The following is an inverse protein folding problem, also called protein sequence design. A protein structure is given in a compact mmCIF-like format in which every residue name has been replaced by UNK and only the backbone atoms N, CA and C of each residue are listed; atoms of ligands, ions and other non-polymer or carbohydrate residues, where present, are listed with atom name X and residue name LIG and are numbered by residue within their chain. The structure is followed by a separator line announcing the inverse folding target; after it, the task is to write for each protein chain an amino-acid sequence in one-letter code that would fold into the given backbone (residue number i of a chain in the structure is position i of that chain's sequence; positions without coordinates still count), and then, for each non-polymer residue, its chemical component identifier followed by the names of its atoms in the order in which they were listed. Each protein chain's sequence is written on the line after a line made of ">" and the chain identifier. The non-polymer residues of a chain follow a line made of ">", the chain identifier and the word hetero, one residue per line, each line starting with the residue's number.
data_IF_191296707328
#
_entry.id   IF_191296707328
#
_cell.length_a   1.000
_cell.length_b   1.000
_cell.length_c   1.000
_cell.angle_alpha   90.00
_cell.angle_beta   90.00
_cell.angle_gamma   90.00
#
_symmetry.space_group_name_H-M   'P 1'
#
loop_
_entity.id
_entity.type
_entity.pdbx_description
1 polymer ?
#
# COMPACT_ATOMS: atom_id res chain seq x y z
N UNK A 1 -16.35 57.42 -20.25
CA UNK A 1 -15.10 58.05 -19.82
C UNK A 1 -14.42 56.89 -19.75
N UNK A 2 -13.59 56.51 -20.69
CA UNK A 2 -12.15 55.95 -20.68
C UNK A 2 -11.69 55.64 -19.04
N UNK A 3 -11.18 54.83 -18.73
CA UNK A 3 -10.28 53.58 -19.36
C UNK A 3 -9.50 52.86 -18.82
N UNK A 4 -8.43 52.14 -18.55
CA UNK A 4 -7.41 51.56 -18.37
C UNK A 4 -7.52 50.23 -17.97
N UNK A 5 -7.41 49.20 -19.07
CA UNK A 5 -6.51 47.53 -19.30
C UNK A 5 -5.24 47.31 -18.48
N UNK A 6 -5.04 47.07 -17.39
CA UNK A 6 -3.25 46.58 -17.29
C UNK A 6 -3.22 45.27 -17.51
N UNK A 7 -2.78 44.83 -17.90
CA UNK A 7 -1.94 43.24 -18.55
C UNK A 7 -0.78 43.03 -17.71
N UNK A 8 -0.92 42.09 -16.51
CA UNK A 8 -0.01 41.69 -16.22
C UNK A 8 0.34 39.89 -17.03
N UNK A 9 1.70 39.82 -17.43
CA UNK A 9 1.84 38.90 -18.46
C UNK A 9 3.22 38.42 -17.30
N UNK A 10 2.48 37.03 -17.11
CA UNK A 10 3.47 36.10 -16.47
C UNK A 10 4.09 35.33 -17.64
N UNK A 11 5.69 35.06 -17.35
CA UNK A 11 6.61 35.04 -17.95
C UNK A 11 6.52 32.96 -17.73
N UNK A 12 6.64 32.52 -18.49
CA UNK A 12 6.76 31.12 -18.17
C UNK A 12 8.10 31.03 -18.75
N UNK A 13 9.13 30.37 -17.28
CA UNK A 13 10.54 30.16 -17.83
C UNK A 13 10.16 28.56 -18.37
N UNK A 14 10.55 28.15 -19.21
CA UNK A 14 11.03 26.71 -19.70
C UNK A 14 12.48 26.24 -19.56
N UNK A 15 12.25 25.27 -19.12
CA UNK A 15 13.69 24.55 -18.48
C UNK A 15 13.87 23.97 -20.06
N UNK A 16 15.72 23.86 -20.40
CA UNK A 16 15.67 22.82 -21.38
C UNK A 16 16.38 21.65 -21.19
N UNK A 17 15.76 20.81 -21.96
CA UNK A 17 16.60 19.47 -21.62
C UNK A 17 17.78 19.50 -22.96
N UNK A 18 18.93 19.23 -22.65
CA UNK A 18 19.74 18.13 -23.69
C UNK A 18 21.23 18.40 -22.25
N UNK A 19 21.56 17.35 -22.45
CA UNK A 19 23.18 16.79 -21.78
C UNK A 19 23.04 15.50 -22.53
N UNK A 20 23.72 15.80 -23.93
CA UNK A 20 24.53 14.68 -24.21
C UNK A 20 25.97 14.06 -24.50
N UNK A 21 26.45 13.42 -23.52
CA UNK A 21 27.83 13.09 -23.29
C UNK A 21 28.46 12.62 -24.66
N UNK A 22 29.38 13.09 -25.73
CA UNK A 22 29.82 12.97 -26.11
C UNK A 22 31.06 12.21 -26.27
N UNK A 23 31.81 10.97 -26.58
CA UNK A 23 32.88 10.26 -26.51
C UNK A 23 33.75 10.91 -27.36
N UNK A 24 35.25 11.63 -27.10
CA UNK A 24 35.91 11.68 -27.74
C UNK A 24 36.92 10.69 -28.08
N UNK A 25 37.42 10.01 -29.51
CA UNK A 25 37.69 9.75 -29.96
C UNK A 25 39.52 10.02 -29.94
N UNK A 26 40.33 9.10 -30.22
CA UNK A 26 41.20 9.19 -30.76
C UNK A 26 42.80 8.72 -30.59
N UNK A 27 43.41 8.15 -30.98
CA UNK A 27 44.54 7.31 -31.84
C UNK A 27 45.70 6.96 -31.58
N UNK A 28 45.78 5.51 -31.50
CA UNK A 28 46.67 5.14 -32.88
C UNK A 28 47.06 3.40 -32.88
N UNK A 29 47.18 3.28 -34.26
CA UNK A 29 47.52 1.64 -34.16
C UNK A 29 49.45 1.64 -33.79
N UNK A 30 49.36 0.16 -33.52
CA UNK A 30 50.72 -0.77 -33.73
C UNK A 30 50.42 -1.54 -34.32
N UNK A 31 50.97 -2.77 -35.42
CA UNK A 31 50.53 -4.09 -35.56
C UNK A 31 51.84 -4.72 -34.69
N UNK A 32 51.88 -6.03 -34.57
CA UNK A 32 52.30 -7.14 -35.14
C UNK A 32 52.18 -8.59 -34.89
N UNK A 33 51.91 -8.88 -36.31
CA UNK A 33 51.88 -9.98 -36.27
C UNK A 33 52.53 -11.40 -35.50
N UNK A 34 52.50 -12.40 -35.94
CA UNK A 34 52.54 -14.11 -36.00
C UNK A 34 51.43 -15.08 -34.67
N UNK A 35 50.95 -15.51 -36.02
CA UNK A 35 51.63 -16.81 -36.79
C UNK A 35 51.45 -18.55 -35.66
N UNK A 36 50.36 -19.26 -36.09
CA UNK A 36 50.46 -20.56 -36.73
C UNK A 36 50.61 -21.54 -35.30
N UNK A 37 50.74 -22.94 -35.30
CA UNK A 37 49.93 -23.78 -36.03
C UNK A 37 49.18 -24.81 -35.48
N UNK A 38 48.10 -25.34 -35.94
CA UNK A 38 47.86 -26.99 -35.75
C UNK A 38 47.77 -27.61 -35.07
N UNK A 39 46.91 -29.00 -34.56
CA UNK A 39 45.99 -29.67 -35.47
C UNK A 39 45.89 -30.74 -34.45
N UNK A 40 44.86 -31.34 -35.00
CA UNK A 40 44.54 -32.96 -35.04
C UNK A 40 43.70 -33.24 -33.94
N UNK A 41 42.24 -33.73 -34.96
CA UNK A 41 41.48 -34.49 -34.72
C UNK A 41 41.39 -36.22 -34.13
N UNK A 42 40.52 -35.84 -32.77
CA UNK A 42 40.19 -36.98 -32.56
C UNK A 42 38.83 -37.34 -32.63
N UNK A 43 38.41 -38.15 -33.47
CA UNK A 43 36.76 -38.77 -33.34
C UNK A 43 36.66 -39.47 -32.08
N UNK A 44 35.88 -39.24 -31.27
CA UNK A 44 35.50 -40.68 -30.51
C UNK A 44 33.77 -40.22 -30.13
N UNK A 45 33.39 -41.24 -31.09
CA UNK A 45 32.03 -41.13 -30.61
C UNK A 45 31.10 -41.87 -28.99
N UNK A 46 30.75 -40.42 -28.35
CA UNK A 46 29.99 -40.83 -27.55
C UNK A 46 28.62 -40.86 -27.72
N UNK A 47 27.55 -41.83 -27.61
CA UNK A 47 26.35 -42.02 -27.47
C UNK A 47 25.39 -40.87 -26.57
N UNK A 48 25.29 -39.50 -27.22
CA UNK A 48 24.14 -38.84 -26.68
C UNK A 48 23.27 -39.43 -25.58
N UNK A 49 23.02 -40.48 -24.64
CA UNK A 49 21.46 -40.21 -24.36
C UNK A 49 20.88 -38.70 -23.85
N UNK A 50 19.80 -39.00 -25.14
CA UNK A 50 18.86 -37.71 -24.54
C UNK A 50 18.62 -38.11 -23.39
N UNK A 51 18.60 -37.71 -22.18
CA UNK A 51 17.90 -37.43 -21.07
C UNK A 51 16.74 -36.55 -21.37
N UNK A 52 16.07 -36.55 -21.65
CA UNK A 52 14.57 -35.88 -21.60
C UNK A 52 14.35 -35.50 -20.05
N UNK A 53 14.99 -34.34 -19.68
CA UNK A 53 14.88 -33.78 -18.32
C UNK A 53 13.38 -33.20 -18.57
N UNK A 54 12.49 -33.67 -18.04
CA UNK A 54 11.00 -33.59 -18.09
C UNK A 54 11.61 -31.99 -16.88
N UNK A 55 11.34 -31.09 -17.11
CA UNK A 55 11.21 -29.94 -16.32
C UNK A 55 9.80 -30.76 -15.80
N UNK A 56 9.41 -31.48 -14.54
CA UNK A 56 8.22 -31.34 -14.10
C UNK A 56 7.96 -30.06 -13.30
N UNK A 57 6.77 -29.22 -13.79
CA UNK A 57 6.48 -28.02 -13.40
C UNK A 57 5.87 -28.54 -11.84
N UNK A 58 6.66 -28.25 -10.82
CA UNK A 58 6.47 -28.27 -9.33
C UNK A 58 5.17 -27.36 -8.99
N UNK A 59 4.09 -28.27 -9.37
CA UNK A 59 3.07 -27.81 -8.80
C UNK A 59 3.70 -27.58 -7.86
N UNK A 60 3.02 -26.40 -6.82
CA UNK A 60 3.29 -25.85 -5.88
C UNK A 60 2.00 -26.17 -5.31
N UNK A 61 1.77 -27.47 -4.38
CA UNK A 61 0.66 -27.85 -3.64
C UNK A 61 0.71 -27.04 -2.72
N UNK A 62 -0.34 -26.52 -2.19
CA UNK A 62 -0.29 -25.77 -1.01
C UNK A 62 0.18 -26.18 0.34
N UNK A 63 1.52 -25.79 0.56
CA UNK A 63 2.51 -26.52 1.68
C UNK A 63 1.69 -25.95 3.03
N UNK A 64 0.87 -27.75 3.76
CA UNK A 64 1.16 -27.96 4.28
C UNK A 64 2.55 -28.29 5.32
N UNK A 65 2.38 -26.79 6.41
CA UNK A 65 3.90 -27.05 6.91
C UNK A 65 4.00 -27.72 7.75
N UNK A 66 5.30 -28.69 8.44
CA UNK A 66 5.53 -29.31 9.30
C UNK A 66 4.39 -28.67 10.42
N UNK A 67 3.68 -28.80 10.96
CA UNK A 67 3.08 -28.78 12.41
C UNK A 67 0.97 -28.53 12.01
N UNK A 68 0.75 -28.88 10.68
CA UNK A 68 -0.96 -28.79 10.61
C UNK A 68 -1.82 -27.34 11.53
N UNK A 69 -1.45 -26.50 11.31
CA UNK A 69 -2.08 -25.86 11.80
C UNK A 69 -3.04 -24.97 10.37
N UNK A 70 -4.84 -25.00 10.92
CA UNK A 70 -5.60 -24.51 9.33
C UNK A 70 -5.16 -22.73 9.09
N UNK A 71 -4.97 -23.34 7.35
CA UNK A 71 -4.36 -22.16 6.74
C UNK A 71 -6.36 -21.37 6.78
N UNK A 72 -6.13 -20.61 7.05
CA UNK A 72 -7.35 -19.21 6.99
C UNK A 72 -7.78 -18.99 5.18
N UNK A 73 -8.86 -19.36 5.17
CA UNK A 73 -9.85 -19.05 3.62
C UNK A 73 -10.84 -18.46 3.93
N UNK A 74 -10.73 -17.71 2.66
CA UNK A 74 -11.72 -16.47 2.36
C UNK A 74 -12.49 -16.32 1.37
N UNK A 75 -13.88 -15.93 2.01
CA UNK A 75 -14.96 -15.78 0.58
C UNK A 75 -14.91 -14.18 0.33
N UNK A 76 -15.28 -13.63 -0.77
CA UNK A 76 -15.07 -12.22 -0.84
C UNK A 76 -16.25 -12.06 -1.44
N UNK A 77 -16.82 -11.22 -0.87
CA UNK A 77 -18.56 -10.64 -0.60
C UNK A 77 -18.14 -9.01 -0.89
N UNK A 78 -18.42 -8.80 -2.62
CA UNK A 78 -18.30 -7.33 -3.30
C UNK A 78 -19.86 -6.70 -2.62
N UNK A 79 -19.55 -5.60 -1.95
CA UNK A 79 -20.34 -4.70 -1.08
C UNK A 79 -20.58 -3.64 -2.00
N UNK A 80 -19.57 -3.17 -3.35
CA UNK A 80 -20.22 -1.81 -3.75
C UNK A 80 -18.92 -2.16 -5.01
N UNK A 81 -19.29 -1.39 -6.13
CA UNK A 81 -18.98 -1.05 -7.80
C UNK A 81 -18.22 0.09 -7.43
N UNK A 82 -18.63 1.37 -6.69
CA UNK A 82 -18.15 2.66 -6.44
C UNK A 82 -16.51 3.05 -6.33
N UNK A 83 -15.50 3.48 -6.98
CA UNK A 83 -14.43 3.95 -6.99
C UNK A 83 -13.71 4.35 -5.40
N UNK A 84 -13.41 3.85 -4.54
CA UNK A 84 -12.34 4.20 -4.06
C UNK A 84 -11.19 3.75 -3.10
N UNK A 85 -9.86 4.09 -2.45
CA UNK A 85 -9.07 3.53 -1.91
C UNK A 85 -8.55 3.58 -0.68
N UNK A 86 -9.63 4.55 -0.10
CA UNK A 86 -9.09 4.18 1.42
C UNK A 86 -10.76 3.72 1.86
N UNK A 87 -10.33 2.68 3.45
CA UNK A 87 -11.09 1.95 4.37
C UNK A 87 -10.98 2.24 5.10
N UNK A 88 -11.97 2.27 6.03
CA UNK A 88 -12.10 2.17 7.88
C UNK A 88 -13.53 1.70 8.05
N UNK A 89 -13.41 1.23 9.33
CA UNK A 89 -14.60 0.49 9.98
C UNK A 89 -14.76 1.18 11.47
N UNK A 90 -16.08 1.30 11.93
CA UNK A 90 -16.93 1.72 12.93
C UNK A 90 -18.08 1.35 13.28
N UNK A 91 -19.01 1.47 14.47
CA UNK A 91 -19.91 0.97 14.72
C UNK A 91 -20.74 2.45 14.28
N UNK A 92 -21.28 2.30 13.29
CA UNK A 92 -22.29 3.50 13.19
C UNK A 92 -23.85 3.64 13.75
N UNK A 93 -24.11 2.46 13.90
CA UNK A 93 -25.33 2.39 14.36
C UNK A 93 -25.37 1.70 16.00
N UNK A 94 -24.54 1.64 16.42
CA UNK A 94 -24.66 1.29 17.91
C UNK A 94 -25.00 0.05 18.51
N UNK A 95 -25.31 -1.01 17.18
CA UNK A 95 -25.64 -2.34 17.34
C UNK A 95 -24.56 -3.32 17.90
N UNK A 96 -23.27 -2.76 17.91
CA UNK A 96 -22.34 -3.89 18.38
C UNK A 96 -21.08 -4.56 17.10
N UNK A 97 -21.88 -4.57 15.73
CA UNK A 97 -21.11 -5.20 14.69
C UNK A 97 -20.16 -3.85 13.95
N UNK A 98 -19.04 -3.60 12.95
CA UNK A 98 -18.67 -2.92 12.76
C UNK A 98 -18.91 -2.33 11.11
N UNK A 99 -19.19 -1.58 10.96
CA UNK A 99 -20.20 -1.07 9.81
C UNK A 99 -18.44 -0.59 8.69
N UNK A 100 -18.40 -0.70 7.48
CA UNK A 100 -17.79 -0.71 6.92
C UNK A 100 -17.69 0.82 6.09
N UNK A 101 -16.93 1.81 5.92
CA UNK A 101 -16.67 3.24 5.44
C UNK A 101 -15.53 3.44 4.51
N UNK A 102 -16.02 3.79 3.23
CA UNK A 102 -14.87 4.38 2.21
C UNK A 102 -15.76 4.76 0.73
N UNK A 103 -14.63 5.61 0.71
CA UNK A 103 -15.43 6.72 -0.30
C UNK A 103 -16.68 7.49 -0.02
N UNK A 104 -17.37 7.50 -1.21
CA UNK A 104 -19.15 8.25 -0.65
C UNK A 104 -19.61 7.45 0.42
N UNK A 105 -19.78 6.12 0.76
CA UNK A 105 -20.32 5.53 1.59
C UNK A 105 -20.64 4.62 3.12
N UNK A 106 -21.11 4.39 3.39
CA UNK A 106 -20.92 3.40 4.31
C UNK A 106 -21.79 2.17 4.35
N UNK A 107 -21.41 1.06 4.45
CA UNK A 107 -22.12 0.07 4.48
C UNK A 107 -22.36 -0.73 5.60
N UNK A 108 -23.50 -0.76 6.00
CA UNK A 108 -24.89 -1.44 7.49
C UNK A 108 -24.12 -2.82 7.42
N UNK A 109 -22.99 -3.17 8.13
CA UNK A 109 -22.92 -4.71 8.69
C UNK A 109 -24.22 -5.48 9.11
N UNK A 110 -24.69 -6.49 8.35
CA UNK A 110 -26.01 -7.32 8.54
C UNK A 110 -25.76 -8.10 10.14
N UNK A 111 -24.94 -7.76 10.71
CA UNK A 111 -24.71 -8.19 11.55
C UNK A 111 -24.58 -10.19 11.69
N UNK A 112 -24.46 -10.92 13.10
CA UNK A 112 -24.36 -12.14 12.91
C UNK A 112 -25.10 -13.47 12.57
N UNK A 113 -26.29 -12.68 11.69
CA UNK A 113 -27.22 -13.60 11.07
C UNK A 113 -26.65 -13.47 9.56
N UNK A 114 -25.77 -12.99 9.22
CA UNK A 114 -25.77 -12.62 8.17
C UNK A 114 -26.85 -11.62 6.91
N UNK A 115 -26.47 -12.08 5.88
CA UNK A 115 -27.53 -11.06 5.21
C UNK A 115 -27.18 -9.94 3.93
N UNK A 116 -27.79 -9.23 3.45
CA UNK A 116 -27.76 -8.15 2.37
C UNK A 116 -26.80 -6.75 3.68
N UNK A 117 -25.86 -6.37 3.01
CA UNK A 117 -25.28 -5.21 3.69
C UNK A 117 -26.09 -3.63 2.94
N UNK A 118 -26.29 -2.66 4.13
CA UNK A 118 -27.07 -1.90 3.06
C UNK A 118 -26.21 -0.90 3.21
N UNK A 119 -25.98 -0.61 1.85
CA UNK A 119 -25.61 1.06 1.37
C UNK A 119 -26.11 2.47 1.72
N UNK A 120 -24.99 3.26 2.28
CA UNK A 120 -25.70 4.64 2.72
C UNK A 120 -24.56 5.69 2.29
N UNK A 121 -25.06 6.69 1.67
CA UNK A 121 -24.54 8.12 1.48
C UNK A 121 -24.53 8.68 2.82
N UNK A 122 -23.03 8.94 3.07
CA UNK A 122 -22.61 10.29 3.90
C UNK A 122 -21.84 11.72 3.80
N UNK A 123 -21.24 11.99 2.44
CA UNK A 123 -20.15 12.54 1.48
C UNK A 123 -20.34 12.30 0.06
N UNK A 124 -19.98 13.47 -0.56
CA UNK A 124 -19.79 13.47 -2.33
C UNK A 124 -18.07 13.41 -1.94
N UNK A 125 -17.61 12.27 -3.03
CA UNK A 125 -16.15 12.06 -3.73
C UNK A 125 -15.83 12.25 -5.11
N UNK A 126 -15.17 13.39 -4.79
CA UNK A 126 -14.89 14.03 -6.62
C UNK A 126 -13.98 12.86 -7.20
N UNK A 127 -14.55 12.52 -8.43
CA UNK A 127 -13.20 11.71 -9.51
C UNK A 127 -13.19 12.23 -10.73
N UNK A 128 -11.49 12.32 -10.55
CA UNK A 128 -11.20 12.78 -11.78
C UNK A 128 -10.41 11.97 -12.83
N UNK A 129 -11.03 11.30 -14.07
CA UNK A 129 -10.16 10.30 -14.90
C UNK A 129 -10.50 8.92 -13.83
N UNK A 130 -9.05 8.71 -13.81
CA UNK A 130 -9.40 7.04 -12.77
C UNK A 130 -8.80 7.65 -11.45
N UNK A 131 -8.80 8.97 -10.52
CA UNK A 131 -8.18 9.06 -9.52
C UNK A 131 -9.54 9.49 -8.85
N UNK A 132 -9.21 9.40 -7.44
CA UNK A 132 -10.73 9.65 -6.47
C UNK A 132 -10.24 10.82 -5.49
N UNK A 133 -10.73 11.40 -4.97
CA UNK A 133 -10.51 12.59 -3.81
C UNK A 133 -10.26 11.64 -2.45
N UNK A 134 -9.97 10.81 -2.64
CA UNK A 134 -10.00 9.25 -1.46
C UNK A 134 -8.77 8.13 -1.41
N UNK A 135 -7.88 8.86 -0.91
CA UNK A 135 -6.78 8.00 -0.44
C UNK A 135 -5.97 7.43 0.85
N UNK A 136 -6.94 7.66 1.31
CA UNK A 136 -7.43 6.82 2.74
C UNK A 136 -8.20 7.62 3.72
N UNK A 137 -8.23 6.84 4.50
CA UNK A 137 -9.62 6.93 5.58
C UNK A 137 -9.57 6.40 6.70
N UNK A 138 -9.46 7.19 8.18
CA UNK A 138 -9.11 7.04 9.46
C UNK A 138 -10.45 7.43 10.44
N UNK A 139 -11.06 6.25 11.33
CA UNK A 139 -11.93 6.55 12.06
C UNK A 139 -11.31 7.21 13.34
N UNK A 140 -11.68 8.30 13.19
CA UNK A 140 -10.84 9.16 14.72
C UNK A 140 -12.02 9.88 15.28
N UNK A 141 -12.17 9.94 16.93
CA UNK A 141 -13.15 11.20 17.59
C UNK A 141 -12.48 12.31 17.63
N UNK A 142 -12.85 13.26 16.48
CA UNK A 142 -11.78 14.67 16.45
C UNK A 142 -12.08 15.48 17.07
N UNK A 143 -13.76 15.40 17.46
CA UNK A 143 -14.08 16.39 18.81
C UNK A 143 -14.17 15.88 19.86
N UNK A 144 -13.81 14.51 20.69
CA UNK A 144 -14.06 14.07 21.77
C UNK A 144 -15.20 14.16 22.41
N UNK A 145 -16.64 13.66 21.33
CA UNK A 145 -17.79 13.88 21.55
C UNK A 145 -18.20 12.17 22.01
N UNK A 146 -17.34 11.26 21.78
CA UNK A 146 -17.38 10.03 21.95
C UNK A 146 -17.99 8.99 20.77
N UNK A 147 -18.32 8.97 19.46
CA UNK A 147 -18.23 8.85 18.63
C UNK A 147 -16.97 9.34 17.61
N UNK A 148 -16.42 7.77 16.95
CA UNK A 148 -15.67 8.36 15.90
C UNK A 148 -16.10 8.82 14.90
N UNK A 149 -15.01 9.92 14.00
CA UNK A 149 -15.33 11.17 13.01
C UNK A 149 -14.85 10.25 11.52
N UNK A 150 -14.93 10.67 10.90
CA UNK A 150 -13.98 10.39 9.54
C UNK A 150 -12.39 10.94 9.23
N UNK A 151 -11.51 10.93 8.97
CA UNK A 151 -10.47 11.51 8.53
C UNK A 151 -9.92 11.02 7.32
N UNK A 152 -9.92 12.29 6.10
CA UNK A 152 -9.42 11.33 5.16
C UNK A 152 -8.62 12.31 4.21
N UNK A 153 -7.79 12.56 3.42
CA UNK A 153 -6.85 13.19 2.47
C UNK A 153 -6.77 12.43 1.30
N UNK A 154 -6.03 13.18 -0.07
CA UNK A 154 -6.09 12.88 -1.03
C UNK A 154 -5.06 13.79 -1.90
N UNK A 155 -4.32 13.20 -3.00
CA UNK A 155 -3.21 14.09 -3.35
C UNK A 155 -4.02 14.80 -4.60
N UNK A 156 -5.52 14.77 -4.77
CA UNK A 156 -6.15 15.34 -5.79
C UNK A 156 -6.97 16.62 -4.43
N UNK A 157 -6.90 16.47 -3.57
CA UNK A 157 -7.37 17.62 -2.65
C UNK A 157 -7.21 18.31 -1.86
N UNK A 158 -6.50 19.60 -2.09
CA UNK A 158 -5.62 20.26 -1.35
C UNK A 158 -6.09 20.48 -0.07
N UNK A 159 -5.39 19.58 0.95
CA UNK A 159 -5.64 19.31 2.54
C UNK A 159 -6.25 18.16 2.88
N UNK A 160 -5.96 17.86 4.36
CA UNK A 160 -6.88 17.04 5.07
C UNK A 160 -7.76 17.54 5.88
N UNK A 161 -8.90 16.57 5.66
CA UNK A 161 -10.34 16.54 5.63
C UNK A 161 -11.23 15.80 6.62
N UNK A 162 -11.75 15.90 7.56
CA UNK A 162 -12.67 15.27 8.48
C UNK A 162 -14.13 15.72 8.25
N UNK A 163 -14.83 14.61 8.79
CA UNK A 163 -16.11 14.61 8.44
C UNK A 163 -16.94 14.18 9.55
N UNK A 164 -17.93 15.36 10.49
CA UNK A 164 -18.05 14.82 11.64
C UNK A 164 -19.29 14.21 11.62
N UNK A 165 -19.20 12.98 12.48
CA UNK A 165 -20.16 12.09 12.54
C UNK A 165 -21.67 13.09 13.76
N UNK A 166 -22.37 12.71 12.55
CA UNK A 166 -24.00 13.25 13.27
C UNK A 166 -24.60 12.28 14.09
N UNK A 167 -24.10 10.94 14.33
CA UNK A 167 -24.36 10.13 15.25
C UNK A 167 -26.18 9.69 15.14
N UNK A 168 -26.74 10.03 13.59
CA UNK A 168 -27.43 9.79 13.33
C UNK A 168 -27.50 9.32 11.82
N UNK A 169 -28.33 7.99 11.44
CA UNK A 169 -28.86 8.06 9.90
C UNK A 169 -28.88 8.92 9.49
N UNK A 170 -28.65 8.99 7.76
CA UNK A 170 -29.55 9.76 6.59
C UNK A 170 -29.44 11.79 7.53
N UNK A 171 -28.43 12.08 8.13
CA UNK A 171 -28.29 13.15 8.09
C UNK A 171 -26.80 13.87 7.58
N UNK A 172 -26.78 14.44 7.15
CA UNK A 172 -25.50 15.03 6.10
C UNK A 172 -24.39 15.08 7.31
N UNK A 173 -23.34 15.08 6.95
CA UNK A 173 -22.24 14.94 7.69
C UNK A 173 -21.30 16.25 7.12
N UNK A 174 -21.07 16.95 8.06
CA UNK A 174 -20.35 17.95 8.25
C UNK A 174 -18.63 17.71 7.91
N UNK A 175 -18.33 18.86 7.03
CA UNK A 175 -17.11 18.70 6.79
C UNK A 175 -16.14 19.89 6.87
N UNK A 176 -14.86 19.29 7.88
CA UNK A 176 -13.79 20.55 8.42
C UNK A 176 -12.74 20.25 7.58
N UNK A 177 -12.22 21.45 7.73
CA UNK A 177 -10.33 21.19 7.04
C UNK A 177 -9.59 21.50 8.55
N UNK A 178 -8.44 19.89 8.37
CA UNK A 178 -7.59 20.58 9.45
C UNK A 178 -6.72 21.17 8.78
N UNK A 179 -6.00 20.93 7.53
CA UNK A 179 -5.04 22.01 6.59
C UNK A 179 -5.24 22.01 5.56
N UNK A 180 -4.59 22.47 4.72
CA UNK A 180 -4.51 23.25 3.89
C UNK A 180 -3.33 22.99 2.83
N UNK A 181 -3.39 23.11 1.18
CA UNK A 181 -2.21 22.69 0.50
C UNK A 181 -1.44 21.91 0.87
N UNK A 182 -2.20 20.43 1.48
CA UNK A 182 -1.66 19.43 1.75
C UNK A 182 -1.90 18.36 0.64
N UNK A 183 -1.39 17.14 -0.53
CA UNK A 183 -1.59 16.12 -0.99
C UNK A 183 -0.52 14.90 -0.59
N UNK A 184 -1.48 13.88 -0.71
CA UNK A 184 -1.00 12.40 -0.43
C UNK A 184 -1.69 11.43 -0.69
N UNK A 185 -0.81 10.26 -1.03
CA UNK A 185 -1.32 9.18 -1.31
C UNK A 185 -1.94 8.11 -0.34
N UNK A 186 -1.63 8.61 0.83
CA UNK A 186 -1.68 7.79 2.17
C UNK A 186 -1.35 8.51 3.30
N UNK A 187 -1.52 7.37 4.55
CA UNK A 187 -0.86 7.81 5.79
C UNK A 187 -1.16 6.58 6.56
N UNK A 188 -0.73 6.73 8.11
CA UNK A 188 -0.32 5.81 9.09
C UNK A 188 -0.56 6.22 9.82
N UNK A 189 -1.48 5.96 11.34
CA UNK A 189 -2.19 5.97 12.23
C UNK A 189 -0.53 5.39 13.11
N UNK A 190 -0.39 5.80 14.29
CA UNK A 190 0.77 5.93 15.49
C UNK A 190 0.89 6.77 16.38
N UNK A 191 0.99 6.30 17.53
CA UNK A 191 1.15 7.30 18.55
C UNK A 191 2.58 7.67 18.87
N UNK A 192 2.82 9.04 18.21
CA UNK A 192 4.04 9.30 17.39
C UNK A 192 4.86 10.13 19.04
N UNK A 193 4.08 11.09 19.57
CA UNK A 193 4.67 11.62 20.59
C UNK A 193 4.41 11.04 22.21
N UNK A 194 4.23 9.88 22.05
CA UNK A 194 3.81 8.82 23.59
C UNK A 194 2.87 9.36 24.23
N UNK A 195 2.19 10.14 23.82
CA UNK A 195 0.58 10.48 24.83
C UNK A 195 -0.82 9.94 24.76
N UNK A 196 -0.34 8.52 24.65
CA UNK A 196 -1.57 7.12 23.93
C UNK A 196 -2.46 7.74 23.19
N UNK A 197 -2.80 8.89 22.45
CA UNK A 197 -3.60 9.27 21.53
C UNK A 197 -3.14 8.69 20.05
N UNK A 198 -3.40 8.12 19.23
CA UNK A 198 -3.10 7.53 17.63
C UNK A 198 -2.95 9.01 16.93
N UNK A 199 -1.72 9.53 16.72
CA UNK A 199 -1.60 10.22 15.55
C UNK A 199 -1.64 10.10 14.49
N UNK A 200 -1.80 10.68 13.25
CA UNK A 200 -1.88 10.43 11.62
C UNK A 200 -0.64 11.45 11.14
N UNK A 201 0.13 10.05 10.51
CA UNK A 201 1.28 11.16 9.92
C UNK A 201 0.95 10.34 8.15
N UNK A 202 1.47 11.54 7.31
CA UNK A 202 1.22 11.29 5.75
C UNK A 202 2.91 11.76 5.28
N UNK A 203 3.15 11.25 4.17
CA UNK A 203 4.35 11.53 3.49
C UNK A 203 3.41 12.62 2.10
N UNK A 204 4.13 13.29 2.06
CA UNK A 204 3.68 14.34 1.03
C UNK A 204 4.24 14.77 -0.24
N UNK A 205 3.61 14.33 -1.32
CA UNK A 205 4.05 14.22 -2.65
C UNK A 205 4.67 15.24 -2.93
N UNK A 206 4.58 16.43 -3.17
CA UNK A 206 5.01 17.48 -4.14
C UNK A 206 5.07 18.64 -3.08
N UNK A 207 5.89 18.95 -1.93
CA UNK A 207 5.93 19.64 -1.15
C UNK A 207 7.21 19.50 -0.06
N UNK A 208 7.33 20.57 0.80
CA UNK A 208 8.51 19.93 1.22
C UNK A 208 8.73 19.12 3.35
N UNK A 209 8.69 18.01 3.31
CA UNK A 209 8.59 17.18 3.75
C UNK A 209 7.14 16.16 4.73
N UNK A 210 7.23 16.03 5.93
CA UNK A 210 6.06 14.78 5.89
C UNK A 210 5.58 16.20 7.25
N UNK A 211 4.24 15.68 7.32
CA UNK A 211 3.00 16.48 8.46
C UNK A 211 2.61 14.86 9.59
N UNK A 212 2.43 15.28 10.45
CA UNK A 212 1.78 14.25 11.58
C UNK A 212 0.68 15.51 11.98
N UNK A 213 -0.60 14.70 12.38
CA UNK A 213 -1.63 15.30 13.41
C UNK A 213 -1.74 14.72 14.77
N UNK A 214 -1.62 15.56 15.60
CA UNK A 214 -1.70 15.64 17.03
C UNK A 214 -3.40 15.82 17.05
N UNK A 215 -4.42 14.48 17.54
CA UNK A 215 -5.50 14.71 18.28
C UNK A 215 -5.72 14.63 19.45
N UNK A 216 -4.71 14.38 20.44
CA UNK A 216 -5.21 14.51 22.24
C UNK A 216 -5.78 16.01 22.11
N UNK A 217 -5.52 16.71 21.89
CA UNK A 217 -5.98 18.61 22.08
C UNK A 217 -7.36 18.77 21.33
N UNK A 218 -8.34 19.36 21.94
CA UNK A 218 -9.51 19.78 21.86
C UNK A 218 -9.49 20.53 20.17
N UNK A 219 -8.66 20.52 19.56
CA UNK A 219 -8.68 20.81 17.78
C UNK A 219 -7.38 20.23 17.38
N UNK A 220 -7.47 19.43 16.15
CA UNK A 220 -6.12 18.67 15.74
C UNK A 220 -4.75 19.89 15.44
N UNK A 221 -3.93 19.18 15.63
CA UNK A 221 -2.97 20.29 15.59
C UNK A 221 -1.78 19.40 14.40
N UNK A 222 -1.61 20.42 13.80
CA UNK A 222 -0.63 19.91 12.38
C UNK A 222 0.59 20.06 13.09
N UNK A 223 1.84 19.02 12.64
CA UNK A 223 3.08 19.50 12.77
C UNK A 223 4.20 19.31 11.66
N UNK A 224 4.90 19.72 11.06
CA UNK A 224 5.99 19.86 10.10
C UNK A 224 6.78 18.96 10.66
N UNK A 225 7.55 18.18 9.68
CA UNK A 225 8.57 17.19 9.99
C UNK A 225 9.56 16.71 8.51
N UNK A 226 10.96 17.35 8.68
CA UNK A 226 11.36 17.21 7.43
C UNK A 226 11.42 17.77 6.71
N UNK A 227 12.37 18.16 5.71
CA UNK A 227 12.42 19.00 4.65
C UNK A 227 12.08 17.59 3.13
N UNK A 228 12.23 18.46 2.08
CA UNK A 228 12.50 17.68 0.73
C UNK A 228 12.86 16.27 0.29
N UNK A 229 13.88 16.60 1.02
CA UNK A 229 15.03 15.32 0.61
C UNK A 229 14.49 14.09 1.28
N UNK A 230 13.51 14.59 2.50
CA UNK A 230 13.24 13.24 3.63
C UNK A 230 11.93 12.80 3.63
N UNK A 231 10.86 13.86 2.11
CA UNK A 231 9.81 13.28 1.51
C UNK A 231 10.06 12.13 0.68
N UNK A 232 8.78 11.62 0.42
CA UNK A 232 8.69 10.42 -0.45
C UNK A 232 6.66 10.04 -0.39
N UNK A 233 7.00 8.95 -1.33
CA UNK A 233 5.48 7.95 -1.69
C UNK A 233 5.21 7.72 -0.64
N UNK A 234 5.80 6.89 0.47
CA UNK A 234 5.70 5.76 1.10
C UNK A 234 5.72 6.61 2.84
N UNK A 235 5.04 5.98 4.11
CA UNK A 235 5.60 6.35 5.14
C UNK A 235 5.58 5.52 6.42
N UNK A 236 6.08 5.25 7.40
CA UNK A 236 5.91 4.26 8.57
C UNK A 236 6.19 4.88 9.52
N UNK A 237 6.03 3.81 10.74
CA UNK A 237 6.39 4.73 12.25
C UNK A 237 6.96 3.15 12.99
N UNK A 238 7.92 3.44 13.21
CA UNK A 238 8.62 2.35 14.70
C UNK A 238 10.05 2.74 14.73
N UNK A 239 10.51 2.05 15.89
CA UNK A 239 11.29 2.08 16.89
C UNK A 239 12.75 1.78 16.38
N UNK A 240 13.53 2.37 15.43
CA UNK A 240 14.59 1.85 14.43
C UNK A 240 15.87 1.57 15.50
N UNK A 241 16.25 2.25 16.34
CA UNK A 241 17.41 2.24 17.16
C UNK A 241 17.17 1.66 18.69
N UNK A 242 15.98 1.02 18.71
CA UNK A 242 15.17 0.56 19.89
C UNK A 242 15.72 1.37 21.31
N UNK A 243 15.65 2.73 21.12
CA UNK A 243 15.14 3.67 22.18
C UNK A 243 14.50 4.12 22.98
N UNK A 244 13.30 3.51 22.26
CA UNK A 244 12.09 3.00 22.73
C UNK A 244 11.12 4.58 22.48
N UNK A 245 11.44 5.30 21.55
CA UNK A 245 10.92 6.03 20.78
C UNK A 245 10.39 6.18 19.29
N UNK A 246 9.37 6.58 19.01
CA UNK A 246 8.77 5.95 17.21
C UNK A 246 9.77 7.13 16.34
N UNK A 247 10.34 6.76 15.81
CA UNK A 247 10.92 7.38 14.45
C UNK A 247 9.62 7.43 13.38
N UNK A 248 10.34 7.74 12.14
CA UNK A 248 9.23 8.10 11.06
C UNK A 248 10.13 7.70 10.16
N UNK A 249 9.63 6.69 9.59
CA UNK A 249 10.76 5.86 8.19
C UNK A 249 9.59 6.67 7.22
N UNK A 250 10.64 6.83 5.94
CA UNK A 250 10.61 7.64 4.73
C UNK A 250 11.38 6.70 3.59
N UNK A 251 10.58 6.97 2.63
CA UNK A 251 11.86 5.65 1.09
C UNK A 251 13.10 6.57 1.34
N UNK A 252 13.61 7.56 1.72
CA UNK A 252 15.01 8.03 1.87
C UNK A 252 15.52 7.89 2.93
N UNK A 253 15.07 6.86 3.71
CA UNK A 253 15.77 7.04 5.30
C UNK A 253 14.73 7.51 6.23
N UNK A 254 15.55 7.82 7.69
CA UNK A 254 14.14 7.62 8.37
C UNK A 254 14.74 9.08 9.75
N UNK A 255 13.89 9.10 10.08
CA UNK A 255 13.59 10.69 10.91
C UNK A 255 13.62 10.00 12.70
N UNK A 256 15.25 9.77 12.83
CA UNK A 256 15.51 9.62 14.58
C UNK A 256 14.31 10.83 15.59
N UNK A 257 13.52 10.37 15.79
CA UNK A 257 12.97 10.75 17.19
C UNK A 257 13.89 11.84 18.30
N UNK A 258 13.99 12.66 18.64
CA UNK A 258 14.74 13.34 19.94
C UNK A 258 13.75 14.01 21.00
N UNK A 259 13.01 14.51 20.55
CA UNK A 259 11.67 15.21 20.81
C UNK A 259 10.38 15.85 19.64
N UNK A 260 9.50 14.87 19.89
CA UNK A 260 8.55 14.95 18.81
C UNK A 260 7.69 16.37 18.95
N UNK A 261 7.10 16.58 20.40
CA UNK A 261 6.55 18.02 20.99
C UNK A 261 7.19 19.00 20.74
N UNK A 262 8.66 19.08 20.38
CA UNK A 262 9.26 20.00 19.99
C UNK A 262 9.54 20.46 18.96
N UNK A 263 9.50 19.34 18.16
CA UNK A 263 9.73 18.92 16.54
C UNK A 263 11.23 18.84 16.15
N UNK A 264 11.78 18.22 17.30
CA UNK A 264 13.10 17.40 17.10
C UNK A 264 13.64 16.42 16.81
N UNK A 265 13.99 16.38 15.37
CA UNK A 265 14.18 14.92 14.61
C UNK A 265 16.11 14.84 14.45
N UNK A 266 16.71 13.93 13.79
CA UNK A 266 17.72 14.01 13.73
C UNK A 266 17.72 13.07 12.22
N UNK A 267 17.98 13.56 10.96
CA UNK A 267 17.84 12.43 9.64
C UNK A 267 19.40 11.91 9.60
N UNK A 268 18.60 10.49 9.16
CA UNK A 268 19.52 9.40 9.01
C UNK A 268 18.95 8.68 7.34
N UNK A 269 19.72 9.49 5.95
CA UNK A 269 19.76 8.50 4.84
C UNK A 269 20.29 7.11 4.82
N UNK A 270 19.85 6.66 5.38
CA UNK A 270 20.16 4.97 5.82
C UNK A 270 20.21 4.07 4.52
N UNK A 271 18.89 4.63 3.49
CA UNK A 271 18.61 3.98 2.78
C UNK A 271 17.86 4.26 1.91
N UNK A 272 17.40 3.88 0.11
CA UNK A 272 16.37 4.43 -1.03
C UNK A 272 15.63 3.32 -1.19
N UNK A 273 14.45 3.31 -0.93
CA UNK A 273 13.50 2.56 -1.72
C UNK A 273 12.70 2.74 -2.53
N UNK A 274 13.09 3.47 -3.11
CA UNK A 274 11.92 4.45 -4.40
C UNK A 274 10.89 4.64 -4.30
N UNK A 275 10.02 3.72 -5.13
CA UNK A 275 8.39 4.40 -5.03
C UNK A 275 7.76 3.43 -3.60
N UNK A 276 8.21 2.88 -2.56
CA UNK A 276 7.25 2.19 -1.86
C UNK A 276 5.91 2.84 -1.18
N UNK A 277 5.46 1.37 -1.36
CA UNK A 277 4.02 1.82 -0.85
C UNK A 277 3.69 2.14 0.33
N UNK A 278 2.34 1.91 0.94
CA UNK A 278 2.03 2.47 2.41
C UNK A 278 1.29 1.10 2.94
N UNK A 279 1.68 0.82 4.47
CA UNK A 279 2.74 1.51 5.33
C UNK A 279 4.29 0.87 4.57
N UNK A 280 4.98 1.83 5.16
CA UNK A 280 6.55 1.32 5.05
C UNK A 280 6.04 0.62 6.93
N UNK A 281 6.72 -0.91 6.40
CA UNK A 281 6.50 -1.60 8.17
C UNK A 281 7.90 -1.91 8.93
N UNK A 282 7.69 -1.32 10.13
CA UNK A 282 8.86 -1.46 10.92
C UNK A 282 8.26 -2.82 11.57
N UNK A 283 9.35 -3.63 11.26
CA UNK A 283 9.21 -5.29 12.29
C UNK A 283 10.43 -6.04 12.69
N UNK A 284 10.69 -6.84 13.13
CA UNK A 284 11.66 -7.33 13.39
C UNK A 284 11.51 -9.25 12.68
N UNK A 285 11.41 -9.29 11.63
CA UNK A 285 11.38 -10.35 10.47
C UNK A 285 11.81 -11.78 11.17
N UNK A 286 12.93 -11.67 11.85
CA UNK A 286 13.92 -12.57 12.17
C UNK A 286 13.96 -12.84 13.56
N UNK A 287 13.35 -12.22 14.34
CA UNK A 287 13.53 -12.48 15.88
C UNK A 287 14.87 -12.61 16.06
N UNK A 288 15.84 -11.18 15.78
CA UNK A 288 17.33 -11.17 16.05
C UNK A 288 17.42 -9.94 16.84
N UNK A 289 16.61 -9.33 17.18
CA UNK A 289 15.79 -7.75 18.23
C UNK A 289 16.41 -6.85 17.63
N UNK A 290 16.48 -6.58 16.45
CA UNK A 290 16.58 -5.30 15.13
C UNK A 290 15.64 -5.22 14.66
N UNK A 291 14.83 -3.87 14.44
CA UNK A 291 13.77 -3.41 13.85
C UNK A 291 14.01 -3.38 12.15
N UNK A 292 13.69 -4.39 11.33
CA UNK A 292 13.70 -4.60 10.07
C UNK A 292 12.66 -3.23 9.68
N UNK A 293 12.61 -3.42 8.13
CA UNK A 293 11.28 -2.73 7.32
C UNK A 293 10.78 -3.54 6.36
N UNK A 294 9.20 -3.93 5.81
CA UNK A 294 8.72 -4.44 4.85
C UNK A 294 8.47 -3.32 4.07
N UNK A 295 8.51 -2.91 3.05
CA UNK A 295 7.43 -2.41 2.23
C UNK A 295 7.30 -3.13 0.39
N UNK A 296 6.11 -2.53 0.21
CA UNK A 296 6.00 -2.92 -1.33
C UNK A 296 6.05 -1.60 -2.56
N UNK A 297 6.56 -2.46 -3.78
CA UNK A 297 6.77 -1.17 -5.18
C UNK A 297 5.20 -0.54 -5.19
N UNK A 298 5.19 0.83 -4.87
CA UNK A 298 3.78 0.87 -5.01
C UNK A 298 3.84 1.13 -6.83
N UNK A 299 4.44 1.47 -7.57
CA UNK A 299 4.61 1.54 -9.14
C UNK A 299 5.01 0.51 -9.99
N UNK A 300 5.67 -0.48 -9.37
CA UNK A 300 5.87 -1.64 -9.90
C UNK A 300 6.58 -2.95 -9.48
N UNK A 301 6.90 -3.93 -9.63
CA UNK A 301 6.77 -5.19 -9.18
C UNK A 301 7.71 -5.21 -7.92
N UNK A 302 7.21 -6.15 -7.00
CA UNK A 302 7.71 -6.39 -6.16
C UNK A 302 7.08 -6.57 -4.30
N UNK A 303 7.72 -7.03 -3.57
CA UNK A 303 7.28 -7.35 -2.34
C UNK A 303 8.69 -7.75 -1.43
N UNK A 304 9.28 -6.55 -0.55
CA UNK A 304 10.89 -6.79 -0.03
C UNK A 304 11.05 -6.72 1.89
N UNK A 305 11.48 -7.00 1.85
CA UNK A 305 11.89 -6.49 3.57
C UNK A 305 13.93 -6.26 3.58
N UNK A 306 14.03 -5.33 4.01
CA UNK A 306 15.11 -4.43 4.41
C UNK A 306 15.89 -4.99 5.92
N UNK A 307 16.49 -6.15 6.02
CA UNK A 307 17.12 -6.68 6.93
C UNK A 307 18.31 -5.74 7.19
N UNK A 308 18.24 -5.01 9.09
CA UNK A 308 18.82 -4.39 9.73
C UNK A 308 20.16 -5.81 9.93
N UNK A 309 21.53 -4.91 9.89
CA UNK A 309 22.80 -6.05 10.30
C UNK A 309 23.70 -4.81 11.02
N UNK A 310 24.07 -5.43 12.00
CA UNK A 310 24.94 -4.45 12.85
C UNK A 310 24.19 -4.08 13.77
N UNK A 311 25.25 -3.06 14.86
CA UNK A 311 24.63 -1.79 15.39
C UNK A 311 25.43 -0.64 15.64
N UNK A 312 24.52 0.96 15.73
CA UNK A 312 25.48 1.98 15.80
C UNK A 312 26.42 2.28 14.52
N UNK A 313 27.69 2.42 14.45
CA UNK A 313 28.41 2.68 13.24
C UNK A 313 28.54 1.67 12.43
N UNK A 314 28.20 0.24 12.78
CA UNK A 314 28.33 -0.71 11.92
C UNK A 314 26.87 -0.86 11.31
N UNK A 315 25.77 -0.66 11.48
CA UNK A 315 24.34 -0.73 10.83
C UNK A 315 24.70 -0.54 9.56
N UNK A 316 23.97 -1.37 9.09
CA UNK A 316 23.43 -1.78 7.96
C UNK A 316 22.54 -2.42 6.90
N UNK A 317 22.05 -2.48 5.94
CA UNK A 317 20.88 -2.57 5.53
C UNK A 317 20.91 -3.82 3.95
N UNK A 318 20.16 -4.84 4.25
CA UNK A 318 20.41 -5.84 3.20
C UNK A 318 19.28 -5.73 2.73
N UNK A 319 18.57 -5.81 1.51
CA UNK A 319 17.46 -5.85 0.74
C UNK A 319 17.04 -7.48 0.66
N UNK A 320 16.20 -8.04 0.50
CA UNK A 320 15.71 -9.76 0.61
C UNK A 320 14.30 -9.51 -0.46
N UNK A 321 14.35 -10.21 -1.29
CA UNK A 321 12.87 -10.36 -1.92
C UNK A 321 12.00 -11.32 -1.28
N UNK A 322 10.65 -10.65 -0.88
CA UNK A 322 9.51 -11.49 -0.40
C UNK A 322 8.68 -12.19 -1.63
N UNK A 323 8.62 -11.58 -2.66
CA UNK A 323 7.53 -11.69 -3.74
C UNK A 323 7.19 -10.80 -4.88
N UNK A 324 8.14 -11.12 -5.94
CA UNK A 324 7.97 -10.23 -6.95
C UNK A 324 7.28 -10.87 -7.81
N UNK A 325 6.61 -11.34 -7.76
CA UNK A 325 5.32 -12.00 -8.89
C UNK A 325 4.30 -11.54 -9.28
N UNK A 326 4.17 -10.15 -8.50
CA UNK A 326 2.61 -8.92 -8.61
C UNK A 326 3.64 -7.80 -8.51
N UNK A 327 2.56 -6.71 -9.19
CA UNK A 327 3.29 -5.64 -8.76
C UNK A 327 2.18 -4.56 -8.37
N UNK A 328 2.21 -3.24 -7.95
CA UNK A 328 1.40 -1.80 -7.19
C UNK A 328 1.02 -2.33 -6.10
N UNK A 329 1.67 -2.56 -4.69
CA UNK A 329 1.63 -3.34 -3.90
C UNK A 329 1.52 -1.44 -2.85
N UNK A 330 0.48 -1.24 -2.80
CA UNK A 330 0.21 0.09 -2.16
C UNK A 330 -0.24 -0.22 -0.53
N UNK A 331 -0.42 -1.34 -0.66
CA UNK A 331 -1.18 -1.77 1.20
C UNK A 331 -0.95 -2.57 1.63
N UNK A 332 -0.20 -2.33 3.01
CA UNK A 332 0.50 -3.68 3.72
C UNK A 332 -0.21 -3.53 5.15
N UNK A 333 -0.40 -4.59 5.59
CA UNK A 333 -0.70 -5.11 7.00
C UNK A 333 -0.12 -6.09 7.74
N UNK A 334 0.28 -6.18 9.28
CA UNK A 334 0.14 -7.05 9.89
C UNK A 334 -0.77 -7.48 10.60
N UNK A 335 -1.30 -8.88 10.65
CA UNK A 335 -2.19 -9.19 11.47
C UNK A 335 -2.15 -10.70 11.34
N UNK A 336 -2.89 -11.16 12.35
CA UNK A 336 -2.92 -12.56 12.93
C UNK A 336 -3.79 -12.85 12.09
N UNK A 337 -3.97 -13.10 10.99
CA UNK A 337 -5.71 -13.84 10.51
C UNK A 337 -5.68 -15.33 10.26
N UNK A 338 -4.41 -15.97 10.48
CA UNK A 338 -5.13 -17.46 10.88
C UNK A 338 -5.36 -17.74 12.61
N UNK A 339 -4.91 -16.76 13.34
CA UNK A 339 -5.41 -16.95 14.69
C UNK A 339 -4.44 -17.88 15.85
N UNK A 340 -3.12 -18.11 15.28
CA UNK A 340 -2.03 -18.44 16.00
C UNK A 340 -0.96 -18.20 16.38
N UNK A 341 -1.32 -16.41 16.83
CA UNK A 341 -0.78 -15.83 17.95
C UNK A 341 0.31 -14.76 17.56
N UNK A 342 1.15 -15.50 16.29
CA UNK A 342 2.04 -14.72 15.45
C UNK A 342 1.22 -14.12 14.18
N UNK A 343 1.67 -12.79 13.73
CA UNK A 343 1.22 -12.14 12.94
C UNK A 343 1.54 -12.23 11.48
N UNK A 344 0.70 -12.38 10.36
CA UNK A 344 1.24 -12.77 9.33
C UNK A 344 1.38 -11.05 8.42
N UNK A 345 1.90 -11.07 6.83
CA UNK A 345 1.73 -10.02 6.33
C UNK A 345 0.34 -9.92 5.46
N UNK A 346 0.35 -9.34 5.09
CA UNK A 346 -1.00 -9.02 4.40
C UNK A 346 -0.42 -8.00 3.46
N UNK A 347 -0.64 -8.25 2.06
CA UNK A 347 -0.44 -7.28 0.84
C UNK A 347 -0.92 -7.66 -0.61
N UNK A 348 -1.70 -6.84 -1.42
CA UNK A 348 -2.52 -7.16 -2.36
C UNK A 348 -1.95 -5.62 -3.24
N UNK A 349 -2.38 -6.18 -4.82
CA UNK A 349 -2.15 -5.57 -5.75
C UNK A 349 -3.10 -4.08 -6.02
N UNK A 350 -2.75 -2.91 -6.14
CA UNK A 350 -3.55 -2.00 -6.38
C UNK A 350 -4.32 -2.68 -8.25
N UNK A 351 -5.51 -1.91 -8.31
CA UNK A 351 -6.13 -2.35 -10.07
C UNK A 351 -5.24 -1.22 -10.69
N UNK A 352 -4.96 -0.99 -11.74
CA UNK A 352 -4.48 0.07 -12.83
C UNK A 352 -3.66 1.53 -12.40
N UNK A 353 -2.77 1.56 -11.70
CA UNK A 353 -2.18 2.52 -11.49
C UNK A 353 -1.80 3.75 -12.83
N UNK A 354 -1.99 4.48 -12.35
CA UNK A 354 -1.41 5.65 -13.64
C UNK A 354 -2.32 5.46 -14.79
N UNK A 355 -3.45 5.40 -15.21
CA UNK A 355 -3.86 5.31 -16.12
C UNK A 355 -3.57 4.09 -16.96
N UNK A 356 -3.22 2.95 -16.22
CA UNK A 356 -2.30 2.01 -16.86
C UNK A 356 -1.20 1.63 -17.58
N UNK A 357 -0.11 2.69 -16.63
CA UNK A 357 0.89 2.92 -17.27
C UNK A 357 2.55 2.04 -16.73
N UNK A 358 1.32 1.96 -15.70
CA UNK A 358 2.76 1.15 -14.71
C UNK A 358 3.29 -0.19 -14.98
N UNK A 359 4.06 -0.96 -14.54
CA UNK A 359 4.84 -2.23 -15.02
C UNK A 359 3.04 -3.03 -14.21
N UNK A 360 2.97 -3.99 -14.90
CA UNK A 360 2.09 -4.85 -14.55
C UNK A 360 0.37 -4.46 -13.87
N UNK A 361 0.11 -3.01 -14.48
CA UNK A 361 -1.34 -2.48 -14.33
C UNK A 361 -2.35 -3.57 -14.96
N UNK A 362 -2.18 -3.99 -15.94
CA UNK A 362 -4.05 -5.36 -16.07
C UNK A 362 -3.23 -6.80 -15.79
N UNK A 363 -2.46 -6.91 -15.16
CA UNK A 363 -1.94 -8.31 -14.30
C UNK A 363 -3.10 -8.53 -13.68
N UNK A 364 -3.39 -9.58 -13.25
CA UNK A 364 -4.80 -10.19 -12.65
C UNK A 364 -4.52 -9.75 -10.93
N UNK A 365 -5.61 -9.28 -10.29
CA UNK A 365 -5.71 -8.42 -8.96
C UNK A 365 -5.36 -10.13 -8.05
N UNK A 366 -4.34 -9.53 -7.37
CA UNK A 366 -4.61 -10.59 -5.88
C UNK A 366 -4.29 -10.02 -4.53
N UNK A 367 -4.67 -10.52 -3.40
CA UNK A 367 -4.55 -10.51 -2.55
C UNK A 367 -3.81 -11.72 -1.35
N UNK A 368 -2.69 -11.66 -0.63
CA UNK A 368 -2.06 -12.49 -0.23
C UNK A 368 -1.65 -12.22 1.52
N UNK A 369 -1.90 -13.18 2.15
CA UNK A 369 -1.19 -13.33 3.06
C UNK A 369 0.03 -13.93 3.47
N UNK A 370 0.99 -13.88 4.00
CA UNK A 370 2.29 -14.76 4.27
C UNK A 370 2.82 -14.83 5.61
N UNK A 371 2.81 -16.29 5.91
CA UNK A 371 3.47 -16.68 7.29
C UNK A 371 5.10 -16.53 7.66
N UNK A 372 5.22 -15.67 8.19
CA UNK A 372 7.16 -15.12 8.62
C UNK A 372 7.04 -16.60 9.89
N UNK A 373 8.35 -17.59 8.88
CA UNK A 373 9.26 -17.88 9.68
C UNK A 373 10.39 -17.00 10.65
N UNK A 374 10.12 -16.71 12.01
CA UNK A 374 11.14 -16.03 12.49
C UNK A 374 12.18 -16.31 13.03
N UNK A 375 12.54 -17.78 12.93
CA UNK A 375 14.07 -18.06 12.52
C UNK A 375 14.73 -18.09 11.77
N UNK A 376 14.38 -17.52 10.24
CA UNK A 376 14.92 -18.21 9.32
C UNK A 376 15.11 -16.55 8.49
N UNK A 377 13.35 -15.93 8.94
CA UNK A 377 13.03 -15.13 7.82
C UNK A 377 12.26 -15.08 6.75
N UNK A 378 12.10 -16.30 6.26
CA UNK A 378 11.27 -16.76 5.86
C UNK A 378 10.17 -16.64 4.75
N UNK A 379 9.23 -16.11 3.78
CA UNK A 379 8.13 -15.94 4.07
C UNK A 379 7.20 -17.34 2.99
N UNK A 380 5.95 -17.51 3.72
CA UNK A 380 5.18 -18.58 2.80
C UNK A 380 3.85 -17.78 2.33
N UNK A 381 3.97 -18.04 1.46
CA UNK A 381 2.51 -17.53 0.38
C UNK A 381 1.33 -18.02 0.87
N UNK A 382 -0.06 -17.46 0.68
CA UNK A 382 -0.99 -18.08 0.90
C UNK A 382 -2.52 -17.00 0.24
N UNK A 383 -2.91 -17.62 -0.66
CA UNK A 383 -3.93 -17.28 -1.24
C UNK A 383 -5.42 -16.43 -0.14
N UNK A 384 -5.72 -15.10 0.03
CA UNK A 384 -6.49 -14.76 0.20
C UNK A 384 -7.68 -14.35 -1.08
N UNK A 385 -7.31 -13.36 -2.10
CA UNK A 385 -7.98 -13.65 -3.32
C UNK A 385 -7.24 -13.45 -4.43
N UNK A 386 -7.23 -14.15 -5.45
CA UNK A 386 -6.65 -14.45 -6.46
C UNK A 386 -7.13 -14.45 -7.98
N UNK A 387 -6.85 -13.78 -8.89
CA UNK A 387 -8.08 -13.60 -9.94
C UNK A 387 -9.42 -12.94 -9.64
N UNK A 388 -9.63 -12.47 -8.38
CA UNK A 388 -10.93 -12.17 -8.27
C UNK A 388 -10.80 -10.35 -9.02
N UNK A 389 -11.86 -9.77 -8.12
CA UNK A 389 -11.99 -8.48 -8.20
C UNK A 389 -11.64 -7.40 -7.18
N UNK A 390 -11.20 -8.17 -6.22
CA UNK A 390 -10.74 -7.38 -4.96
C UNK A 390 -9.15 -7.16 -5.19
N UNK A 391 -9.41 -5.78 -5.55
CA UNK A 391 -8.09 -5.56 -5.16
C UNK A 391 -7.66 -4.28 -4.26
N UNK A 392 -6.40 -4.07 -3.65
CA UNK A 392 -6.61 -3.70 -2.36
C UNK A 392 -5.69 -2.03 -3.19
N UNK A 393 -6.67 -0.72 -2.54
CA UNK A 393 -6.18 0.27 -2.51
C UNK A 393 -5.01 0.91 -1.46
N UNK A 394 -5.36 2.22 -1.04
CA UNK A 394 -4.59 2.28 -0.18
C UNK A 394 -4.04 1.47 1.84
N UNK A 395 -5.16 0.51 1.42
CA UNK A 395 -5.48 1.06 3.26
C UNK A 395 -5.74 -0.74 3.11
N UNK A 396 -5.72 -1.58 4.13
CA UNK A 396 -6.50 -3.19 4.65
C UNK A 396 -6.88 -2.44 6.25
N UNK A 397 -8.27 -2.76 6.43
CA UNK A 397 -8.71 -3.09 7.89
C UNK A 397 -8.88 -4.95 8.10
N UNK A 398 -8.54 -4.87 9.24
CA UNK A 398 -8.57 -6.59 9.75
C UNK A 398 -9.01 -6.51 10.70
N UNK A 399 -10.10 -7.04 10.68
CA UNK A 399 -11.05 -6.93 12.25
C UNK A 399 -12.35 -7.87 12.27
N UNK A 400 -12.62 -8.53 13.48
CA UNK A 400 -13.37 -9.54 13.17
C UNK A 400 -15.06 -9.20 13.19
N UNK A 401 -14.92 -8.83 11.81
CA UNK A 401 -16.35 -8.05 11.15
C UNK A 401 -18.15 -8.88 11.49
N UNK A 402 -17.68 -10.00 11.60
CA UNK A 402 -19.19 -11.42 11.77
C UNK A 402 -19.11 -11.55 13.39
N UNK A 403 -18.24 -11.55 13.92
CA UNK A 403 -17.85 -11.59 15.45
C UNK A 403 -18.16 -13.28 15.75
N UNK A 404 -17.56 -13.86 14.83
CA UNK A 404 -17.06 -15.12 15.20
C UNK A 404 -15.63 -15.76 15.68
N UNK A 405 -15.28 -15.12 15.76
CA UNK A 405 -13.63 -14.86 16.26
C UNK A 405 -12.33 -15.39 15.19
N UNK A 406 -12.92 -14.98 14.53
CA UNK A 406 -11.53 -14.78 13.65
C UNK A 406 -11.63 -13.51 12.68
N UNK A 407 -10.82 -13.00 11.98
CA UNK A 407 -10.01 -11.64 11.86
C UNK A 407 -10.47 -11.97 10.11
N UNK A 408 -11.52 -10.70 9.97
CA UNK A 408 -11.75 -10.74 8.27
C UNK A 408 -10.88 -9.67 7.99
N UNK A 409 -11.13 -9.42 6.91
CA UNK A 409 -10.08 -8.65 5.78
C UNK A 409 -11.21 -7.58 5.20
N UNK A 410 -11.01 -6.22 4.89
CA UNK A 410 -11.53 -5.01 4.36
C UNK A 410 -10.80 -4.57 3.27
N UNK A 411 -11.21 -4.70 2.52
CA UNK A 411 -10.45 -4.01 1.08
C UNK A 411 -11.47 -2.81 0.37
N UNK A 412 -10.54 -1.66 -0.08
CA UNK A 412 -11.46 -0.85 -0.91
C UNK A 412 -10.47 -0.82 -2.16
N UNK A 413 -11.07 -0.73 -3.19
CA UNK A 413 -9.99 -0.06 -4.50
C UNK A 413 -10.72 0.60 -5.91
N UNK A 414 -10.10 0.69 -6.93
CA UNK A 414 -10.90 1.04 -8.41
C UNK A 414 -11.93 0.03 -8.54
N UNK A 415 -11.75 -1.08 -8.07
CA UNK A 415 -12.73 -2.60 -8.80
C UNK A 415 -13.78 -2.30 -7.55
N UNK A 416 -14.29 -1.40 -6.08
CA UNK A 416 -15.04 -1.12 -5.10
C UNK A 416 -14.53 -1.76 -4.16
N UNK A 417 -15.52 -1.88 -3.39
CA UNK A 417 -15.33 -2.11 -1.54
C UNK A 417 -15.89 -4.15 -1.53
N UNK A 418 -14.87 -4.84 -0.85
CA UNK A 418 -14.82 -5.81 -0.32
C UNK A 418 -14.39 -6.21 0.67
N UNK A 419 -15.42 -7.02 1.04
CA UNK A 419 -15.60 -7.75 2.44
C UNK A 419 -15.01 -9.27 1.89
N UNK A 420 -14.09 -9.81 2.70
CA UNK A 420 -13.55 -10.86 2.43
C UNK A 420 -13.63 -11.59 4.00
N UNK A 421 -14.44 -11.99 3.90
CA UNK A 421 -15.01 -12.99 5.20
C UNK A 421 -14.03 -14.41 5.47
N UNK A 422 -13.36 -14.50 6.78
CA UNK A 422 -12.77 -15.38 7.24
C UNK A 422 -13.14 -17.13 7.37
N UNK A 423 -13.43 -18.17 6.99
CA UNK A 423 -14.20 -19.17 6.59
C UNK A 423 -13.85 -20.38 8.01
N UNK A 424 -12.56 -19.86 8.50
CA UNK A 424 -11.90 -20.77 8.84
C UNK A 424 -11.51 -22.55 8.18
N UNK A 425 -10.99 -22.85 7.88
CA UNK A 425 -10.84 -24.52 7.48
C UNK A 425 -11.52 -24.82 7.45
N UNK A 426 -12.42 -25.15 8.63
CA UNK A 426 -13.33 -26.47 9.08
C UNK A 426 -14.53 -25.95 9.49
N UNK A 427 -15.10 -25.02 8.52
CA UNK A 427 -16.31 -24.27 8.68
C UNK A 427 -16.97 -24.69 7.09
N UNK A 428 -15.80 -25.17 6.15
CA UNK A 428 -16.42 -24.58 4.71
C UNK A 428 -16.08 -26.18 3.96
N UNK A 429 -17.03 -26.99 3.90
CA UNK A 429 -16.44 -28.41 2.90
C UNK A 429 -15.54 -27.86 1.44
N UNK A 430 -14.71 -28.42 1.13
CA UNK A 430 -13.78 -28.42 0.18
C UNK A 430 -14.15 -27.93 -1.09
N UNK A 431 -15.44 -28.79 -1.56
CA UNK A 431 -15.27 -28.69 -2.64
C UNK A 431 -16.78 -26.85 -2.93
N UNK A 432 -16.79 -26.65 -1.41
CA UNK A 432 -17.57 -24.91 -1.82
C UNK A 432 -16.34 -24.73 -2.08
N UNK A 433 -15.34 -24.67 -1.15
CA UNK A 433 -13.98 -23.86 -1.25
C UNK A 433 -13.85 -23.22 -2.51
N UNK A 434 -13.58 -24.78 -3.48
CA UNK A 434 -13.26 -24.08 -4.89
C UNK A 434 -14.17 -23.45 -5.42
N UNK A 435 -15.63 -23.54 -5.27
CA UNK A 435 -16.89 -22.66 -6.09
C UNK A 435 -16.25 -21.16 -5.48
N UNK A 436 -15.91 -20.93 -4.51
CA UNK A 436 -16.31 -19.57 -3.74
C UNK A 436 -14.98 -18.59 -4.57
N UNK A 437 -13.80 -19.38 -4.93
CA UNK A 437 -12.65 -18.38 -5.11
C UNK A 437 -13.01 -18.78 -6.68
N UNK A 438 -14.08 -18.48 -7.34
CA UNK A 438 -13.99 -18.59 -8.47
C UNK A 438 -14.51 -17.44 -8.83
N UNK A 439 -13.62 -16.38 -9.86
CA UNK A 439 -14.02 -15.58 -10.48
C UNK A 439 -15.23 -15.07 -10.90
N UNK A 440 -15.83 -13.72 -10.42
CA UNK A 440 -16.74 -13.65 -10.70
C UNK A 440 -17.33 -12.54 -12.01
N UNK A 441 -17.16 -13.74 -12.90
CA UNK A 441 -16.73 -12.94 -14.61
C UNK A 441 -17.67 -12.24 -15.58
N UNK A 442 -18.78 -11.93 -13.91
CA UNK A 442 -20.04 -10.62 -14.40
C UNK A 442 -19.72 -9.64 -14.33
N UNK A 443 -18.08 -9.21 -13.73
CA UNK A 443 -17.69 -7.95 -13.77
C UNK A 443 -17.17 -7.58 -15.11
N UNK A 444 -17.21 -6.75 -15.61
CA UNK A 444 -16.65 -5.50 -16.70
C UNK A 444 -15.41 -4.99 -16.36
N UNK A 445 -14.16 -5.51 -15.83
CA UNK A 445 -13.34 -4.72 -15.63
C UNK A 445 -13.01 -3.20 -16.69
N UNK A 446 -13.09 -1.92 -16.24
CA UNK A 446 -13.28 -0.98 -17.06
C UNK A 446 -12.19 -1.33 -18.13
N UNK A 447 -11.95 -1.78 -19.19
CA UNK A 447 -10.82 -2.11 -19.99
C UNK A 447 -10.43 -3.44 -20.57
N UNK A 448 -11.43 -4.43 -20.57
CA UNK A 448 -10.81 -5.45 -21.48
C UNK A 448 -12.18 -5.19 -22.24
N UNK A 449 -11.46 -5.16 -23.46
CA UNK A 449 -12.44 -5.00 -25.24
C UNK A 449 -12.31 -3.68 -25.01
N UNK A 450 -12.33 -2.54 -24.22
CA UNK A 450 -12.62 -1.08 -24.59
C UNK A 450 -11.26 -0.32 -24.44
N UNK A 451 -10.83 0.20 -25.76
CA UNK A 451 -9.92 1.18 -26.09
C UNK A 451 -10.26 2.29 -25.04
N UNK A 452 -9.67 2.48 -24.04
CA UNK A 452 -10.35 3.69 -23.18
C UNK A 452 -9.43 4.74 -23.65
N UNK A 453 -10.00 5.59 -24.41
CA UNK A 453 -9.86 6.64 -24.61
C UNK A 453 -9.15 7.47 -23.58
N UNK A 454 -7.61 7.63 -23.58
CA UNK A 454 -6.92 8.46 -23.26
C UNK A 454 -7.10 9.97 -22.92
N UNK A 455 -8.28 10.39 -22.15
CA UNK A 455 -8.34 11.76 -22.16
C UNK A 455 -7.09 12.51 -21.27
N UNK A 456 -6.16 13.43 -22.19
CA UNK A 456 -5.57 14.23 -21.81
C UNK A 456 -5.95 14.62 -20.16
N UNK A 457 -4.58 14.76 -19.01
CA UNK A 457 -5.20 15.54 -18.14
C UNK A 457 -5.45 17.31 -18.35
N UNK A 458 -6.70 17.17 -17.50
CA UNK A 458 -6.73 19.26 -18.35
C UNK A 458 -5.83 19.62 -17.83
N UNK A 459 -4.92 20.67 -19.37
CA UNK A 459 -4.46 21.49 -18.92
C UNK A 459 -2.98 20.97 -20.32
N UNK A 460 -3.08 19.99 -20.53
CA UNK A 460 -1.94 19.20 -21.48
C UNK A 460 -2.26 19.44 -22.69
N UNK A 461 -1.28 20.74 -23.56
CA UNK A 461 -1.35 21.72 -24.91
C UNK A 461 -1.63 20.72 -25.82
N UNK A 462 -2.89 20.31 -26.53
CA UNK A 462 -2.82 19.78 -27.99
C UNK A 462 -1.51 20.20 -29.03
N UNK A 463 -1.04 18.91 -29.25
CA UNK A 463 -0.02 18.85 -30.32
C UNK A 463 -0.36 19.25 -31.75
#
# INVERSE_FOLDING_TARGET
>A
MRGTLCCLTMACKSYPAQMMYGIPGNRKASAMTHRIQFAILALLCVATTLSAVSQSEKKTTPGGGPGGLAQATFVSHRLGTDHAEGVTTMDMNGDGFPDILSGAYWYENPGAKGGEWKRHQYREVSITGEFIADCGEWAIDVNHDGAPDVVTAAWQTNGVWWYENPKQAGVEWKKHQITDSYDTEGGVMADINGDGVPDLIFAHYNHSGLIWIDFAGAEPKVHHVGDKEMDGHGVGVADIDGDGLADILTPNGWLKQVDANKGNWEWHPDWKLEDAGFPIIGFDVNNDGKMDLIYGEGHSYGLYWLEQIGEGDTRHWVRRAIDESFSQVHALKLADVDGDGEPELLAGKRYRGHNGKDPGSYDPLVIYYYKIDRKTGAFSRYPVSVNGTAGAGTQFVVEDMDKDGDMDIVVAGKTGVHFLENLKVDRVPKEQREKEILIDKSWPFPGEGQEVKQEDPPGTPKK
#
